data_IF_370045618986
#
_entry.id   IF_370045618986
#
_cell.length_a   1.000
_cell.length_b   1.000
_cell.length_c   1.000
_cell.angle_alpha   90.00
_cell.angle_beta   90.00
_cell.angle_gamma   90.00
#
_symmetry.space_group_name_H-M   'P 1'
#
loop_
_entity.id
_entity.type
_entity.pdbx_description
1 polymer ?
#
# COMPACT_ATOMS: atom_id res chain seq x y z
N UNK A 1 -0.49 8.02 -12.11
CA UNK A 1 -0.57 7.52 -11.35
C UNK A 1 0.16 8.10 -10.70
N UNK A 2 -0.47 9.49 -10.01
CA UNK A 2 0.26 10.40 -8.85
C UNK A 2 -0.32 9.62 -6.81
N UNK A 3 0.68 9.06 -6.94
CA UNK A 3 0.95 8.70 -5.66
C UNK A 3 1.59 9.74 -4.51
N UNK A 4 1.06 9.83 -3.29
CA UNK A 4 1.56 10.80 -2.43
C UNK A 4 3.16 10.38 -2.03
N UNK A 5 4.38 11.40 -1.89
CA UNK A 5 5.37 10.37 -1.24
C UNK A 5 5.48 9.87 -0.23
N UNK A 6 4.73 9.74 0.55
CA UNK A 6 4.36 9.16 1.80
C UNK A 6 3.66 7.74 1.17
N UNK A 7 2.52 7.82 0.44
CA UNK A 7 2.59 6.74 0.13
C UNK A 7 3.36 5.63 -0.77
N UNK A 8 3.97 6.55 -1.69
CA UNK A 8 5.44 5.50 -2.42
C UNK A 8 5.96 5.19 -0.83
N UNK A 9 6.53 5.57 -0.28
CA UNK A 9 7.58 5.33 0.88
C UNK A 9 6.87 4.07 2.02
N UNK A 10 5.67 4.27 2.06
CA UNK A 10 4.73 2.75 2.29
C UNK A 10 4.77 2.03 1.48
N UNK A 11 4.55 1.80 0.48
CA UNK A 11 4.90 0.75 -0.81
C UNK A 11 5.72 0.52 -0.80
N UNK A 12 6.69 0.93 -1.15
CA UNK A 12 8.21 0.86 -1.20
C UNK A 12 8.58 -0.16 0.19
N UNK A 13 8.53 0.04 1.59
CA UNK A 13 9.01 -0.43 2.72
C UNK A 13 8.36 -1.63 2.66
N UNK A 14 6.80 -2.22 2.16
CA UNK A 14 5.61 -3.55 2.41
C UNK A 14 6.55 -4.27 1.02
N UNK A 15 7.07 -3.55 -0.04
CA UNK A 15 7.66 -4.54 -1.13
C UNK A 15 8.88 -5.04 -0.42
N UNK A 16 9.95 -3.96 -0.16
CA UNK A 16 11.03 -4.30 0.43
C UNK A 16 11.34 -5.51 1.61
N UNK A 17 10.34 -5.50 2.52
CA UNK A 17 10.33 -6.58 3.64
C UNK A 17 9.36 -7.73 3.11
N UNK A 18 8.20 -7.83 1.94
CA UNK A 18 7.61 -8.97 1.87
C UNK A 18 6.22 -9.05 2.14
N UNK A 19 5.56 -7.61 2.46
CA UNK A 19 4.60 -7.70 3.34
C UNK A 19 3.49 -7.17 2.25
N UNK A 20 2.26 -8.11 2.32
CA UNK A 20 1.61 -8.16 0.98
C UNK A 20 0.12 -7.97 1.72
N UNK A 21 -0.05 -7.27 2.91
CA UNK A 21 -1.29 -7.06 3.09
C UNK A 21 -1.08 -5.69 4.37
N UNK A 22 -2.35 -4.70 4.05
CA UNK A 22 -2.42 -3.53 4.69
C UNK A 22 -3.58 -3.63 5.17
N UNK A 23 -3.96 -2.93 6.52
CA UNK A 23 -4.97 -2.34 7.09
C UNK A 23 -4.57 -0.81 7.00
N UNK A 24 -5.58 -0.38 6.02
CA UNK A 24 -6.14 1.55 6.03
C UNK A 24 -7.16 1.83 5.48
N UNK A 25 -7.40 2.68 5.87
CA UNK A 25 -8.63 3.80 5.61
C UNK A 25 -8.45 4.54 3.97
N UNK A 26 -6.89 4.26 3.34
CA UNK A 26 -7.21 4.95 2.40
C UNK A 26 -6.89 3.85 1.26
N UNK A 27 -8.35 4.71 0.42
CA UNK A 27 -8.81 3.21 -0.87
C UNK A 27 -7.52 3.46 -1.80
N UNK A 28 -6.04 4.34 -1.61
CA UNK A 28 -5.36 4.30 -2.95
C UNK A 28 -4.85 3.54 -3.06
N UNK A 29 -3.87 2.54 -1.50
CA UNK A 29 -3.27 1.85 -1.50
C UNK A 29 -4.55 0.21 -2.57
N UNK A 30 -5.55 -0.13 -2.67
CA UNK A 30 -5.98 -0.47 -3.64
C UNK A 30 -5.58 -0.54 -4.93
N UNK A 31 -5.05 0.26 -5.74
CA UNK A 31 -4.32 0.26 -6.60
C UNK A 31 -3.06 -0.07 -7.03
N UNK A 32 -2.51 -0.62 -6.02
CA UNK A 32 -0.88 -1.03 -5.49
C UNK A 32 -1.18 -2.75 -5.79
N UNK A 33 -0.78 -3.33 -7.21
CA UNK A 33 -1.06 -4.68 -7.27
C UNK A 33 -0.51 -5.89 -6.15
N UNK A 34 0.37 -5.61 -5.55
CA UNK A 34 1.03 -6.75 -4.47
C UNK A 34 -0.13 -6.33 -3.21
N UNK A 35 -0.39 -5.24 -2.84
CA UNK A 35 -1.41 -5.03 -1.85
C UNK A 35 -2.46 -5.57 -1.80
N UNK A 36 -2.77 -6.42 -0.75
CA UNK A 36 -4.33 -6.76 -0.46
C UNK A 36 -4.47 -5.89 0.86
N UNK A 37 -5.67 -4.83 0.58
CA UNK A 37 -5.56 -3.90 1.25
C UNK A 37 -7.17 -4.49 2.40
N UNK A 38 -7.01 -4.95 4.10
CA UNK A 38 -8.00 -5.30 4.76
C UNK A 38 -8.65 -4.49 4.93
N UNK A 39 -10.02 -4.48 4.91
CA UNK A 39 -10.89 -3.30 5.55
C UNK A 39 -11.43 -3.70 6.93
N UNK A 40 -11.10 -2.72 7.85
CA UNK A 40 -11.97 -2.72 9.26
C UNK A 40 -12.72 -2.23 9.82
#
# INVERSE_FOLDING_TARGET
MRTLPNDALITATCKHYGIGKIATFDSDFKRVGFLEVVEV
#
